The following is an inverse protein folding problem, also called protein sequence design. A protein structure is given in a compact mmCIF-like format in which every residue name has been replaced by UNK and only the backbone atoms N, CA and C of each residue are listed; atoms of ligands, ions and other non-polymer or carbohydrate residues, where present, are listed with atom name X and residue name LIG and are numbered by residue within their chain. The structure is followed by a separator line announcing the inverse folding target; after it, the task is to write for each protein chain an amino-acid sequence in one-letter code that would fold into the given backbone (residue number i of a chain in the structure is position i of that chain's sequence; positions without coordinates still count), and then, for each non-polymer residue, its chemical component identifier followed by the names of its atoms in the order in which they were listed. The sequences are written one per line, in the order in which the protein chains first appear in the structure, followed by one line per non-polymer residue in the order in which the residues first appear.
data_IF_868724241160
#
_entry.id   IF_868724241160
#
_cell.length_a   1.000
_cell.length_b   1.000
_cell.length_c   1.000
_cell.angle_alpha   90.00
_cell.angle_beta   90.00
_cell.angle_gamma   90.00
#
_symmetry.space_group_name_H-M   'P 1'
#
loop_
_entity.id
_entity.type
_entity.pdbx_description
1 polymer ?
#
# COMPACT_ATOMS: atom_id res chain seq x y z
N UNK A 1 -10.20 -4.66 3.41
CA UNK A 1 -8.29 -4.59 3.82
C UNK A 1 -7.60 -4.44 2.77
N UNK A 2 -6.56 -3.35 2.28
CA UNK A 2 -5.83 -3.16 1.34
C UNK A 2 -4.10 -3.79 2.32
N UNK A 3 -3.65 -4.70 1.15
CA UNK A 3 -2.31 -4.92 1.95
C UNK A 3 -1.34 -4.38 0.94
N UNK A 4 -0.54 -3.38 1.40
CA UNK A 4 0.53 -2.33 0.40
C UNK A 4 1.82 -3.10 0.40
N UNK A 5 2.72 -2.80 -0.16
CA UNK A 5 4.22 -3.27 -0.24
C UNK A 5 4.73 -2.14 -1.16
N UNK A 6 5.76 -1.98 -0.75
CA UNK A 6 6.67 -0.96 -1.39
C UNK A 6 7.65 -1.52 -2.20
N UNK A 7 7.57 -1.45 -4.04
CA UNK A 7 8.70 -2.77 -4.89
C UNK A 7 9.79 -1.60 -4.63
N UNK A 8 11.04 -2.40 -4.53
CA UNK A 8 12.07 -1.54 -4.82
C UNK A 8 12.84 -0.63 -3.31
N UNK A 9 12.08 -0.76 -2.32
CA UNK A 9 12.42 -0.29 -1.12
C UNK A 9 13.95 -0.20 -0.76
N UNK A 10 13.75 -1.66 -0.67
CA UNK A 10 15.72 -1.93 -0.63
C UNK A 10 16.72 -0.86 -1.10
N UNK A 11 16.36 -0.71 -2.43
CA UNK A 11 17.00 0.02 -3.58
C UNK A 11 17.29 1.06 -2.99
N UNK A 12 16.28 1.93 -2.08
CA UNK A 12 16.56 3.25 -1.87
C UNK A 12 17.71 2.83 -0.39
N UNK A 13 17.68 2.29 0.76
CA UNK A 13 18.63 1.60 1.78
C UNK A 13 19.78 2.04 0.96
N UNK A 14 19.51 0.86 0.26
CA UNK A 14 21.30 0.32 -0.24
C UNK A 14 21.68 1.65 -1.36
N UNK A 15 20.89 2.31 -1.76
CA UNK A 15 21.84 3.78 -2.63
C UNK A 15 22.23 5.07 -1.94
N UNK A 16 20.94 4.96 -1.01
CA UNK A 16 20.88 6.60 -0.37
C UNK A 16 20.94 6.53 1.71
N UNK A 17 20.86 5.47 1.80
CA UNK A 17 20.87 5.08 2.90
C UNK A 17 19.52 4.97 3.96
N UNK A 18 19.75 4.38 5.05
CA UNK A 18 18.14 4.49 6.19
C UNK A 18 18.26 5.83 6.23
N UNK A 19 18.44 7.13 6.28
CA UNK A 19 17.93 7.92 6.85
C UNK A 19 17.22 8.50 5.93
N UNK A 20 17.23 7.92 4.27
CA UNK A 20 16.55 8.51 3.04
C UNK A 20 15.37 7.17 3.31
N UNK A 21 15.57 6.41 3.31
CA UNK A 21 14.72 5.25 3.46
C UNK A 21 13.69 5.78 4.08
N UNK A 22 13.43 5.94 5.54
CA UNK A 22 13.10 6.63 6.49
C UNK A 22 12.16 7.77 6.08
N UNK A 23 12.79 9.19 5.33
CA UNK A 23 12.04 9.92 4.69
C UNK A 23 11.13 9.67 3.69
N UNK A 24 11.69 8.73 2.85
CA UNK A 24 10.71 8.00 1.86
C UNK A 24 9.01 7.64 2.48
N UNK A 25 9.13 6.94 3.74
CA UNK A 25 8.25 6.41 4.28
C UNK A 25 7.32 7.09 5.03
N UNK A 26 7.79 8.17 5.41
CA UNK A 26 7.45 9.19 6.04
C UNK A 26 6.41 9.74 4.57
N UNK A 27 6.81 10.22 3.65
CA UNK A 27 6.31 10.97 2.40
C UNK A 27 5.25 9.34 1.88
N UNK A 28 5.39 8.41 1.87
CA UNK A 28 4.43 7.63 1.09
C UNK A 28 3.26 7.52 2.42
N UNK A 29 3.93 7.23 3.87
CA UNK A 29 2.71 7.30 4.21
C UNK A 29 1.46 8.50 4.36
N UNK A 30 2.31 9.78 4.17
CA UNK A 30 1.84 10.91 4.44
C UNK A 30 0.27 11.17 2.85
N UNK A 31 1.14 10.41 1.68
CA UNK A 31 0.25 10.54 0.89
C UNK A 31 -0.78 9.18 0.57
N UNK A 32 -0.39 8.13 1.05
CA UNK A 32 -1.32 7.39 1.76
C UNK A 32 -2.71 7.67 2.62
N UNK A 33 -2.24 8.63 3.52
CA UNK A 33 -3.24 9.05 3.95
C UNK A 33 -4.03 10.15 3.53
N UNK A 34 -3.53 10.84 3.02
CA UNK A 34 -4.71 11.67 2.11
C UNK A 34 -5.36 10.92 1.12
N UNK A 35 -4.83 9.95 0.43
CA UNK A 35 -6.26 9.33 -0.41
C UNK A 35 -7.01 8.49 0.16
N UNK A 36 -6.98 8.04 1.65
CA UNK A 36 -7.87 7.70 2.45
C UNK A 36 -8.99 8.69 2.89
N UNK A 37 -10.29 7.95 3.26
CA UNK A 37 -11.17 9.31 3.53
C UNK A 37 -11.94 8.85 4.75
N UNK A 38 -12.72 9.67 5.22
CA UNK A 38 -13.20 9.62 6.38
C UNK A 38 -13.19 8.03 7.85
N UNK A 39 -13.85 6.96 7.58
CA UNK A 39 -13.61 6.18 8.25
C UNK A 39 -12.36 5.34 7.92
N UNK A 40 -11.65 5.65 6.95
CA UNK A 40 -10.70 4.37 6.75
C UNK A 40 -9.63 4.29 7.64
N UNK A 41 -8.79 3.75 7.98
CA UNK A 41 -7.43 3.71 8.90
C UNK A 41 -6.10 2.48 7.98
N UNK A 42 -5.18 3.63 8.19
CA UNK A 42 -3.77 3.23 7.50
C UNK A 42 -3.16 3.20 8.81
N UNK A 43 -2.18 1.75 8.57
CA UNK A 43 -1.14 1.20 9.60
C UNK A 43 0.35 0.69 9.14
N UNK A 44 0.94 0.83 9.44
CA UNK A 44 2.27 0.39 9.15
C UNK A 44 2.26 -1.17 9.89
N UNK A 45 2.63 -1.71 9.00
CA UNK A 45 2.61 -3.01 9.76
C UNK A 45 4.12 -3.81 9.96
N UNK A 46 5.03 -3.38 8.60
CA UNK A 46 6.62 -3.60 9.04
C UNK A 46 6.97 -2.82 7.97
N UNK A 47 8.63 -2.96 8.42
CA UNK A 47 9.53 -2.35 7.38
C UNK A 47 8.90 -1.44 5.85
N UNK A 48 8.71 -2.12 5.04
CA UNK A 48 7.79 -1.36 3.54
C UNK A 48 6.19 -1.66 3.71
N UNK A 49 5.78 -2.51 4.66
CA UNK A 49 4.44 -3.13 4.81
C UNK A 49 3.38 -1.96 5.30
N UNK A 50 2.58 -1.36 4.29
CA UNK A 50 1.15 -0.84 4.95
C UNK A 50 -0.20 -1.80 4.76
N UNK A 51 -1.18 -1.10 5.88
CA UNK A 51 -2.78 -2.20 5.94
C UNK A 51 -3.35 -0.76 5.74
N UNK A 52 -4.54 -0.76 4.68
CA UNK A 52 -5.77 0.24 4.84
C UNK A 52 -6.86 -0.70 4.92
N UNK A 53 -7.73 -0.18 6.12
CA UNK A 53 -8.68 -1.13 6.40
C UNK A 53 -9.79 0.53 6.21
N UNK A 54 -10.99 -0.12 5.40
CA UNK A 54 -11.79 0.97 4.36
C UNK A 54 -13.37 0.14 4.83
N UNK A 55 -13.70 0.40 5.89
CA UNK A 55 -15.17 0.19 6.37
C UNK A 55 -16.23 0.06 5.15
N UNK A 56 -16.94 -0.90 5.39
CA UNK A 56 -17.91 -0.38 4.42
C UNK A 56 -17.90 -0.36 2.35
N UNK A 57 -16.91 -1.18 2.83
CA UNK A 57 -16.14 -1.15 1.02
C UNK A 57 -17.11 -2.25 0.59
N UNK A 58 -17.34 -1.73 -0.45
CA UNK A 58 -17.30 -3.08 -2.05
C UNK A 58 -16.47 -3.15 -3.06
N UNK A 59 -16.80 -4.14 -3.34
CA UNK A 59 -15.85 -4.75 -4.72
C UNK A 59 -15.39 -3.30 -5.44
N UNK A 60 -16.74 -2.95 -6.15
CA UNK A 60 -16.33 -1.17 -7.21
C UNK A 60 -15.51 -0.43 -6.28
N UNK A 61 -16.31 0.05 -4.80
CA UNK A 61 -15.78 0.79 -3.97
C UNK A 61 -13.76 0.72 -3.82
N UNK A 62 -13.22 -0.80 -3.65
CA UNK A 62 -12.38 -1.06 -3.31
C UNK A 62 -11.33 -1.20 -4.25
N UNK A 63 -11.78 -1.13 -5.56
CA UNK A 63 -10.61 -0.92 -6.97
C UNK A 63 -10.87 0.37 -6.94
N UNK A 64 -11.66 1.44 -6.99
CA UNK A 64 -11.29 2.66 -7.00
C UNK A 64 -10.45 3.08 -5.82
N UNK A 65 -10.58 2.83 -4.76
CA UNK A 65 -9.63 3.33 -4.15
C UNK A 65 -8.06 2.40 -4.18
N UNK A 66 -7.99 1.33 -4.88
CA UNK A 66 -7.37 0.85 -5.32
C UNK A 66 -6.47 1.84 -6.44
N UNK A 67 -6.94 2.12 -7.26
CA UNK A 67 -6.76 3.25 -8.02
C UNK A 67 -5.96 4.32 -8.01
N UNK A 68 -6.38 5.27 -7.02
CA UNK A 68 -5.94 6.49 -6.36
C UNK A 68 -4.78 6.37 -5.30
N UNK A 69 -5.02 4.86 -5.10
CA UNK A 69 -3.87 4.44 -4.26
C UNK A 69 -2.50 4.39 -5.01
N UNK A 70 -2.67 3.25 -6.43
CA UNK A 70 -1.61 3.57 -7.26
C UNK A 70 -1.26 4.62 -7.98
N UNK A 71 -2.14 5.45 -7.74
CA UNK A 71 -1.83 7.16 -8.32
C UNK A 71 -0.88 7.86 -7.59
N UNK A 72 -0.95 7.27 -6.39
CA UNK A 72 0.01 8.25 -5.26
C UNK A 72 2.05 8.31 -5.73
N UNK A 73 1.97 7.21 -6.40
CA UNK A 73 3.50 7.45 -6.71
C UNK A 73 3.74 7.71 -8.08
N UNK A 74 2.95 8.21 -9.11
CA UNK A 74 2.46 8.69 -10.05
C UNK A 74 3.97 10.09 -10.14
N UNK A 75 3.68 10.87 -9.09
CA UNK A 75 4.93 12.17 -8.67
C UNK A 75 6.02 11.15 -7.95
N UNK A 76 6.95 11.76 -8.39
CA UNK A 76 7.97 11.60 -7.59
C UNK A 76 8.80 12.13 -6.24
N UNK A 77 9.15 11.20 -5.53
CA UNK A 77 9.22 11.97 -4.18
C UNK A 77 11.04 12.66 -3.75
N UNK A 78 10.56 13.68 -3.62
CA UNK A 78 12.43 14.34 -3.72
C UNK A 78 12.75 14.12 -1.80
N UNK A 79 13.36 13.65 -1.75
CA UNK A 79 14.27 13.44 -0.20
C UNK A 79 15.06 14.41 -0.32
N UNK A 80 15.64 15.31 -0.29
CA UNK A 80 16.18 16.14 -0.11
C UNK A 80 16.68 16.59 -1.08
N UNK A 81 18.01 16.71 -1.70
CA UNK A 81 18.14 16.61 -3.55
C UNK A 81 18.17 15.66 -4.36
N UNK A 82 17.69 14.53 -3.33
CA UNK A 82 17.46 13.27 -4.50
C UNK A 82 15.89 13.08 -4.97
N UNK A 83 15.60 12.41 -6.30
CA UNK A 83 14.13 12.28 -7.10
C UNK A 83 14.08 11.08 -6.94
N UNK A 84 13.11 10.55 -5.99
CA UNK A 84 13.08 8.83 -6.17
C UNK A 84 11.83 8.74 -6.67
N UNK A 85 11.95 7.79 -7.90
CA UNK A 85 11.12 8.00 -8.68
C UNK A 85 10.81 6.53 -9.30
N UNK A 86 11.39 5.33 -8.67
CA UNK A 86 11.84 4.01 -8.96
C UNK A 86 10.67 3.29 -8.26
N UNK A 87 10.56 3.80 -7.26
CA UNK A 87 9.47 3.26 -6.22
C UNK A 87 7.79 2.66 -6.55
N UNK A 88 7.37 1.66 -6.50
CA UNK A 88 6.08 1.12 -7.02
C UNK A 88 5.53 1.07 -5.90
N UNK A 89 3.94 0.71 -5.91
CA UNK A 89 3.20 0.06 -4.74
C UNK A 89 2.71 -1.49 -5.39
N UNK A 90 2.50 -2.81 -4.59
CA UNK A 90 2.19 -3.80 -4.66
C UNK A 90 1.03 -3.88 -3.81
N UNK A 91 -0.67 -3.94 -4.18
CA UNK A 91 -1.45 -3.88 -3.17
C UNK A 91 -2.22 -5.29 -3.52
N UNK A 92 -2.74 -6.07 -2.40
CA UNK A 92 -3.49 -7.02 -2.35
C UNK A 92 -4.66 -6.59 -1.74
N UNK A 93 -6.06 -6.69 -2.54
CA UNK A 93 -7.14 -6.35 -1.75
C UNK A 93 -8.26 -7.53 -1.60
N UNK A 94 -8.62 -7.66 -0.35
CA UNK A 94 -9.41 -8.71 0.50
C UNK A 94 -10.46 -8.32 0.66
N UNK A 95 -12.43 -8.42 0.87
CA UNK A 95 -13.39 -8.31 1.07
C UNK A 95 -13.87 -8.95 2.36
N UNK A 96 -14.32 -8.73 3.61
CA UNK A 96 -15.18 -9.08 4.65
C UNK A 96 -16.45 -8.60 4.28
N UNK A 97 -17.65 -9.93 4.52
CA UNK A 97 -16.77 -11.54 4.63
C UNK A 97 -17.02 -12.44 3.34
N UNK A 98 -17.02 -11.33 2.48
CA UNK A 98 -17.01 -12.39 1.12
C UNK A 98 -15.71 -13.38 1.06
N UNK A 99 -14.54 -12.93 1.51
CA UNK A 99 -13.32 -13.59 1.11
C UNK A 99 -12.67 -14.38 2.16
N UNK A 100 -13.08 -13.70 3.29
CA UNK A 100 -12.47 -13.91 4.96
C UNK A 100 -13.70 -14.58 6.06
N UNK A 101 -13.30 -15.29 7.06
CA UNK A 101 -14.59 -15.32 7.99
C UNK A 101 -13.92 -14.76 9.37
N UNK A 102 -12.59 -14.24 9.41
CA UNK A 102 -12.18 -13.74 10.65
C UNK A 102 -11.03 -12.20 9.93
N UNK A 103 -10.14 -11.87 11.04
CA UNK A 103 -9.44 -11.04 10.79
C UNK A 103 -8.03 -11.22 10.05
N UNK A 104 -7.76 -12.17 10.55
CA UNK A 104 -6.65 -13.28 10.54
C UNK A 104 -6.70 -13.70 9.05
N UNK A 105 -7.60 -14.42 8.50
CA UNK A 105 -8.05 -14.83 6.93
C UNK A 105 -7.88 -13.82 6.23
N UNK A 106 -8.90 -12.11 6.74
CA UNK A 106 -8.40 -11.22 5.63
C UNK A 106 -6.95 -10.94 5.51
N UNK A 107 -6.29 -10.73 5.99
CA UNK A 107 -4.86 -10.44 6.24
C UNK A 107 -4.13 -11.07 5.22
N UNK A 108 -4.42 -12.59 5.37
CA UNK A 108 -3.73 -13.37 4.34
C UNK A 108 -4.25 -13.89 2.87
N UNK A 109 -5.63 -13.31 3.04
CA UNK A 109 -5.96 -13.26 1.92
C UNK A 109 -5.48 -12.06 0.70
N UNK A 110 -5.70 -10.93 1.69
CA UNK A 110 -4.72 -9.78 1.20
C UNK A 110 -3.56 -10.05 0.66
N UNK A 111 -2.82 -10.00 1.77
CA UNK A 111 -1.15 -10.75 1.32
C UNK A 111 -0.90 -11.47 0.26
N UNK A 112 -1.67 -12.54 -0.13
CA UNK A 112 -1.69 -13.76 -0.83
C UNK A 112 -1.78 -12.98 -2.39
N UNK A 113 -3.10 -11.82 -2.31
CA UNK A 113 -3.09 -11.53 -3.74
C UNK A 113 -2.16 -9.68 -4.20
N UNK A 114 -1.51 -9.58 -3.00
CA UNK A 114 -0.51 -8.61 -3.49
C UNK A 114 0.57 -8.99 -4.17
N UNK A 115 0.71 -10.52 -4.14
CA UNK A 115 2.03 -10.91 -4.62
C UNK A 115 2.45 -10.50 -6.12
N UNK A 116 1.65 -9.91 -6.83
CA UNK A 116 1.81 -9.20 -8.02
C UNK A 116 2.29 -7.86 -7.72
N UNK A 117 3.71 -7.62 -8.04
CA UNK A 117 4.35 -6.73 -8.12
C UNK A 117 4.11 -5.43 -8.85
N UNK A 118 3.91 -3.99 -8.72
CA UNK A 118 3.23 -3.24 -9.26
C UNK A 118 1.53 -2.84 -9.68
N UNK A 119 1.18 -3.78 -9.21
CA UNK A 119 -0.21 -3.79 -9.58
C UNK A 119 -1.44 -4.03 -8.31
N UNK A 120 -2.14 -3.74 -8.24
CA UNK A 120 -3.37 -3.78 -7.31
C UNK A 120 -4.32 -4.85 -7.75
N UNK A 121 -4.39 -5.92 -6.84
CA UNK A 121 -5.45 -7.16 -6.87
C UNK A 121 -6.42 -7.38 -6.13
N UNK A 122 -7.04 -7.43 -6.35
CA UNK A 122 -8.42 -8.31 -5.67
C UNK A 122 -7.95 -9.78 -5.14
N UNK A 123 -8.66 -10.33 -4.21
CA UNK A 123 -8.09 -11.91 -4.02
C UNK A 123 -9.06 -12.58 -4.61
N UNK A 124 -8.23 -13.80 -4.91
CA UNK A 124 -8.93 -14.75 -6.07
C UNK A 124 -9.12 -16.12 -5.12
N UNK A 125 -9.62 -16.98 -4.34
CA UNK A 125 -9.21 -18.47 -3.95
C UNK A 125 -8.41 -19.10 -5.03
#
# INVERSE_FOLDING_TARGET
LFFIDLDRFKEVNDRFGHDAGDALLKCIAERLRRSSCGADRLYRVGGDEFTLLMPGATEKSARLMAERLMGVMQSPIKIEQVSIDFVGLSIGIALYPEQAEDAADLLRAADQAKQRRGRARLYTP
#
